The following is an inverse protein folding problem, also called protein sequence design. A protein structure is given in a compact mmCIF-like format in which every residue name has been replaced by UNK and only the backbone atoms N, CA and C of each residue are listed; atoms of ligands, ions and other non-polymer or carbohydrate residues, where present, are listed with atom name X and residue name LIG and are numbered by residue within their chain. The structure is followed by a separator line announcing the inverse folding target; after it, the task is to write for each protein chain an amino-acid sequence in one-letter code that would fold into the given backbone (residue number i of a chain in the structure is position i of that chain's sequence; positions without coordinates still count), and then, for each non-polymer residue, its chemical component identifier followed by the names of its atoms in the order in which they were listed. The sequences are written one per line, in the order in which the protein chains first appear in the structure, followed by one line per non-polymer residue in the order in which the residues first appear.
data_IF_199122509655
#
_entry.id   IF_199122509655
#
_cell.length_a   1.000
_cell.length_b   1.000
_cell.length_c   1.000
_cell.angle_alpha   90.00
_cell.angle_beta   90.00
_cell.angle_gamma   90.00
#
_symmetry.space_group_name_H-M   'P 1'
#
loop_
_entity.id
_entity.type
_entity.pdbx_description
1 polymer ?
#
# COMPACT_ATOMS: atom_id res chain seq x y z
N UNK A 1 -1.56 0.73 14.73
CA UNK A 1 -0.81 1.74 14.32
C UNK A 1 -1.03 2.65 13.39
N UNK A 2 -1.89 3.85 13.40
CA UNK A 2 -1.94 4.39 12.57
C UNK A 2 -1.17 6.10 13.01
N UNK A 3 -0.67 6.25 11.70
CA UNK A 3 0.23 7.24 11.22
C UNK A 3 -0.68 8.36 10.41
N UNK A 4 -1.15 9.18 11.24
CA UNK A 4 -1.98 10.56 10.73
C UNK A 4 -1.39 10.46 8.96
N UNK A 5 -2.95 10.31 8.39
CA UNK A 5 -2.42 10.55 6.58
C UNK A 5 -2.48 9.22 6.33
N UNK A 6 -2.23 8.29 6.80
CA UNK A 6 -1.66 6.82 5.71
C UNK A 6 -2.01 5.84 6.80
N UNK A 7 -2.48 4.36 6.28
CA UNK A 7 -3.32 3.61 7.32
C UNK A 7 -2.19 2.30 6.76
N UNK A 8 -1.49 2.09 8.04
CA UNK A 8 -0.65 0.92 7.09
C UNK A 8 -0.74 -0.28 8.31
N UNK A 9 -1.34 -1.55 7.53
CA UNK A 9 -1.72 -2.49 7.84
C UNK A 9 -0.33 -3.84 8.12
N UNK A 10 -0.14 -4.38 9.32
CA UNK A 10 0.96 -5.53 8.91
C UNK A 10 0.36 -6.70 9.69
N UNK A 11 1.47 -7.71 9.05
CA UNK A 11 0.52 -8.86 8.83
C UNK A 11 1.28 -9.72 10.06
N UNK A 12 1.66 -9.27 10.72
CA UNK A 12 2.70 -10.27 11.79
C UNK A 12 3.06 -8.84 12.82
N UNK A 13 2.72 -9.40 14.18
CA UNK A 13 2.78 -8.48 15.35
C UNK A 13 4.61 -8.24 15.46
N UNK A 14 5.59 -9.51 15.69
CA UNK A 14 6.93 -8.78 15.24
C UNK A 14 7.57 -8.53 14.22
N UNK A 15 6.64 -7.98 13.19
CA UNK A 15 7.20 -7.19 12.33
C UNK A 15 6.65 -5.59 12.75
N UNK A 16 5.78 -5.38 13.88
CA UNK A 16 5.82 -4.23 13.54
C UNK A 16 6.84 -3.23 14.06
N UNK A 17 7.71 -4.45 15.52
CA UNK A 17 9.13 -4.19 15.60
C UNK A 17 10.05 -3.81 14.81
N UNK A 18 10.49 -4.75 13.99
CA UNK A 18 11.21 -4.67 12.75
C UNK A 18 11.16 -3.60 11.83
N UNK A 19 9.95 -2.88 11.86
CA UNK A 19 9.61 -1.47 11.52
C UNK A 19 9.87 -0.72 12.01
N UNK A 20 9.64 -0.49 13.36
CA UNK A 20 9.98 0.35 13.73
C UNK A 20 11.40 0.80 14.02
N UNK A 21 11.99 -0.33 14.34
CA UNK A 21 13.75 -0.52 14.98
C UNK A 21 14.37 0.00 13.19
N UNK A 22 13.69 -0.14 11.93
CA UNK A 22 14.11 0.50 10.84
C UNK A 22 14.05 1.95 10.66
N UNK A 23 12.53 2.41 10.75
CA UNK A 23 12.42 3.55 11.24
C UNK A 23 13.68 4.90 11.98
N UNK A 24 13.46 3.89 13.12
CA UNK A 24 14.63 4.96 14.21
C UNK A 24 15.83 4.59 13.49
N UNK A 25 16.53 3.72 13.17
CA UNK A 25 17.95 3.36 12.51
C UNK A 25 18.55 4.51 11.85
N UNK A 26 17.75 4.54 10.72
CA UNK A 26 18.22 4.99 9.31
C UNK A 26 17.35 7.05 9.58
N UNK A 27 17.10 7.21 10.75
CA UNK A 27 16.11 8.47 11.31
C UNK A 27 15.50 9.11 10.05
N UNK A 28 14.61 7.58 9.50
CA UNK A 28 13.77 8.01 8.53
C UNK A 28 11.94 8.32 8.86
N UNK A 29 11.84 9.83 8.73
CA UNK A 29 10.16 9.90 9.04
C UNK A 29 9.81 8.84 7.93
N UNK A 30 8.59 8.53 8.79
CA UNK A 30 7.76 7.63 8.32
C UNK A 30 7.12 8.08 6.99
N UNK A 31 6.71 9.79 7.04
CA UNK A 31 6.30 10.07 6.08
C UNK A 31 7.51 10.47 4.73
N UNK A 32 8.21 10.45 5.21
CA UNK A 32 9.41 10.31 3.72
C UNK A 32 9.34 9.06 3.30
N UNK A 33 9.34 7.76 3.54
CA UNK A 33 9.35 6.75 3.13
C UNK A 33 8.17 6.75 2.41
N UNK A 34 6.92 7.28 2.44
CA UNK A 34 5.68 7.12 1.61
C UNK A 34 5.17 8.10 0.59
N UNK A 35 5.77 9.13 1.09
CA UNK A 35 5.53 10.86 0.13
C UNK A 35 6.07 10.68 -1.00
N UNK A 36 6.60 10.15 -1.35
CA UNK A 36 7.72 9.57 -2.85
C UNK A 36 6.26 9.95 -4.08
N UNK A 37 5.65 10.47 -4.79
CA UNK A 37 4.87 10.48 -5.51
C UNK A 37 5.41 9.10 -7.07
N UNK A 38 4.97 8.45 -6.55
CA UNK A 38 4.69 7.51 -7.92
C UNK A 38 4.12 8.23 -8.76
N UNK A 39 4.91 7.75 -9.74
CA UNK A 39 4.63 8.58 -11.16
C UNK A 39 3.39 8.36 -11.52
N UNK A 40 2.34 8.98 -11.52
CA UNK A 40 1.09 8.65 -12.22
C UNK A 40 1.12 8.11 -13.78
N UNK A 41 0.98 6.55 -13.54
CA UNK A 41 0.96 6.38 -14.65
C UNK A 41 -1.07 7.07 -15.12
N UNK A 42 -0.52 7.44 -16.20
CA UNK A 42 -1.81 8.63 -17.02
C UNK A 42 -2.74 7.74 -16.96
N UNK A 43 -3.95 7.44 -16.05
CA UNK A 43 -5.40 6.79 -16.24
C UNK A 43 -6.11 7.94 -16.90
N UNK A 44 -6.34 8.04 -18.01
CA UNK A 44 -7.17 8.98 -18.50
C UNK A 44 -8.58 7.91 -18.72
N UNK A 45 -9.24 8.08 -18.23
CA UNK A 45 -11.07 7.69 -18.67
C UNK A 45 -11.87 7.10 -16.93
N UNK A 46 -10.80 7.36 -16.03
CA UNK A 46 -11.77 7.07 -14.87
C UNK A 46 -12.15 8.38 -14.25
N UNK A 47 -13.65 8.58 -13.57
CA UNK A 47 -14.14 9.99 -12.90
C UNK A 47 -13.43 9.81 -11.64
N UNK A 48 -13.65 10.53 -10.91
CA UNK A 48 -13.16 10.69 -9.12
C UNK A 48 -14.57 10.01 -8.79
N UNK A 49 -14.49 9.14 -8.14
CA UNK A 49 -15.44 8.99 -7.16
C UNK A 49 -15.67 9.49 -5.69
N UNK A 50 -16.77 9.63 -5.33
CA UNK A 50 -17.49 9.91 -3.59
C UNK A 50 -17.74 8.74 -3.30
N UNK A 51 -17.72 8.44 -2.39
CA UNK A 51 -18.25 7.21 -1.58
C UNK A 51 -18.02 7.49 -0.10
N UNK A 52 -19.15 7.21 0.65
CA UNK A 52 -19.40 7.55 1.88
C UNK A 52 -18.31 6.85 2.97
N UNK A 53 -18.10 7.00 4.24
CA UNK A 53 -17.17 6.76 5.10
C UNK A 53 -17.47 5.56 5.54
N UNK A 54 -18.75 4.97 5.84
CA UNK A 54 -19.10 3.60 6.38
C UNK A 54 -17.94 2.05 4.93
N UNK A 55 -18.64 2.68 3.73
CA UNK A 55 -18.03 2.13 2.80
C UNK A 55 -16.84 2.01 2.33
N UNK A 56 -15.90 2.88 2.46
CA UNK A 56 -14.38 3.39 2.96
C UNK A 56 -14.13 2.30 4.16
N UNK A 57 -14.20 2.60 5.47
CA UNK A 57 -14.38 1.28 6.28
C UNK A 57 -14.17 -0.08 6.05
N UNK A 58 -15.43 -0.03 5.20
CA UNK A 58 -15.62 -1.32 4.67
C UNK A 58 -14.74 -2.22 3.84
N UNK A 59 -14.35 -1.39 2.91
CA UNK A 59 -13.15 -1.45 1.85
C UNK A 59 -11.90 -1.72 2.80
N UNK A 60 -11.61 -0.83 3.49
CA UNK A 60 -10.38 -1.29 4.69
C UNK A 60 -10.31 -2.24 4.98
N UNK A 61 -11.38 -2.45 5.67
CA UNK A 61 -11.29 -4.01 6.22
C UNK A 61 -11.19 -5.07 5.57
N UNK A 62 -11.52 -4.90 3.95
CA UNK A 62 -11.79 -6.32 3.20
C UNK A 62 -10.35 -6.49 2.48
N UNK A 63 -9.48 -5.17 2.18
CA UNK A 63 -8.48 -5.13 2.32
C UNK A 63 -7.24 -6.16 3.15
N UNK A 64 -7.35 -5.32 4.69
CA UNK A 64 -7.18 -6.01 5.49
C UNK A 64 -6.84 -7.53 5.81
N UNK A 65 -7.87 -7.86 5.49
CA UNK A 65 -8.06 -9.36 5.44
C UNK A 65 -7.47 -10.05 4.29
N UNK A 66 -7.79 -9.45 3.05
CA UNK A 66 -6.61 -9.81 2.19
C UNK A 66 -5.34 -9.82 2.39
N UNK A 67 -4.86 -8.82 2.53
CA UNK A 67 -3.36 -8.70 2.65
C UNK A 67 -2.70 -9.33 3.49
N UNK A 68 -3.39 -9.51 4.99
CA UNK A 68 -3.03 -10.25 5.89
C UNK A 68 -2.61 -11.96 5.32
N UNK A 69 -3.29 -12.40 4.88
CA UNK A 69 -3.89 -14.11 3.88
C UNK A 69 -1.91 -13.86 3.34
N UNK A 70 -1.65 -12.67 2.62
CA UNK A 70 0.03 -13.05 2.11
C UNK A 70 1.09 -12.96 2.71
N UNK A 71 1.58 -14.12 2.57
CA UNK A 71 2.46 -14.91 3.52
C UNK A 71 4.17 -13.86 3.36
N UNK A 72 4.10 -13.47 2.41
CA UNK A 72 5.20 -12.51 1.66
C UNK A 72 5.70 -11.06 1.83
N UNK A 73 3.81 -10.48 2.25
CA UNK A 73 3.48 -9.50 2.72
C UNK A 73 4.00 -9.08 3.96
N UNK A 74 5.16 -8.31 4.71
CA UNK A 74 5.55 -8.26 5.75
C UNK A 74 4.39 -7.08 6.07
N UNK A 75 4.28 -6.06 5.76
CA UNK A 75 3.29 -4.69 5.66
C UNK A 75 2.89 -4.65 4.05
N UNK A 76 1.36 -3.74 4.61
CA UNK A 76 1.03 -2.89 3.15
C UNK A 76 0.47 -1.66 3.61
N UNK A 77 0.64 -0.79 3.53
CA UNK A 77 0.09 0.58 3.15
C UNK A 77 -1.16 1.24 2.29
N UNK A 78 -1.90 2.11 2.86
CA UNK A 78 -3.21 2.65 1.85
C UNK A 78 -2.19 4.22 2.14
N UNK A 79 -2.36 4.72 0.80
CA UNK A 79 -2.13 6.11 0.70
C UNK A 79 -3.17 6.96 -0.51
N UNK A 80 -2.50 7.96 -1.58
CA UNK A 80 -2.90 8.08 -1.99
C UNK A 80 -4.64 9.18 -2.13
N UNK A 81 -5.08 9.04 -3.21
CA UNK A 81 -6.33 10.22 -3.15
C UNK A 81 -7.65 8.99 -2.79
N UNK A 82 -7.59 7.86 -2.35
CA UNK A 82 -8.41 7.12 -1.61
C UNK A 82 -9.18 7.73 -0.31
N UNK A 83 -7.70 7.73 0.51
CA UNK A 83 -7.70 8.75 1.98
C UNK A 83 -8.75 10.16 1.83
N UNK A 84 -8.78 10.31 0.60
CA UNK A 84 -9.48 11.89 0.78
C UNK A 84 -11.35 11.87 -0.06
N UNK A 85 -11.98 12.91 0.15
CA UNK A 85 -13.39 12.76 -0.39
C UNK A 85 -13.49 11.78 -1.59
N UNK A 86 -12.49 12.04 -2.40
CA UNK A 86 -12.76 11.75 -3.74
C UNK A 86 -11.63 11.34 -4.29
N UNK A 87 -11.42 10.15 -4.98
CA UNK A 87 -10.64 8.64 -5.52
C UNK A 87 -11.02 8.58 -6.80
N UNK A 88 -9.56 8.02 -7.68
CA UNK A 88 -9.98 7.31 -8.58
C UNK A 88 -10.06 5.73 -8.48
N UNK A 89 -8.88 5.57 -8.10
CA UNK A 89 -8.03 4.30 -7.61
C UNK A 89 -7.60 4.24 -6.27
N UNK A 90 -6.90 2.81 -5.58
CA UNK A 90 -6.99 2.53 -4.37
C UNK A 90 -5.52 2.25 -4.34
N UNK A 91 -4.44 3.23 -3.85
CA UNK A 91 -3.27 3.44 -4.15
C UNK A 91 -2.69 2.42 -2.62
N UNK A 92 -1.94 1.19 -2.98
CA UNK A 92 -1.30 0.27 -1.85
C UNK A 92 -0.13 -0.19 -2.48
N UNK A 93 0.91 0.31 -0.90
CA UNK A 93 2.43 0.15 -1.30
C UNK A 93 2.73 -1.32 -0.62
N UNK A 94 3.13 -2.47 -1.22
CA UNK A 94 3.76 -3.44 -0.21
C UNK A 94 5.15 -3.63 0.56
N UNK A 95 5.44 -4.17 1.64
CA UNK A 95 7.00 -4.25 2.12
C UNK A 95 6.57 -6.03 2.18
N UNK A 96 7.72 -6.63 1.05
CA UNK A 96 7.42 -8.09 1.04
C UNK A 96 8.84 -8.33 1.77
N UNK A 97 8.83 -9.83 2.14
CA UNK A 97 10.13 -10.20 2.76
C UNK A 97 11.12 -10.24 2.00
N UNK A 98 12.58 -9.91 2.94
CA UNK A 98 14.12 -10.16 2.16
C UNK A 98 14.51 -11.30 1.57
N UNK A 99 13.51 -12.29 1.71
CA UNK A 99 14.11 -13.38 0.95
C UNK A 99 13.32 -13.63 -0.71
N UNK A 100 12.40 -12.62 -1.14
CA UNK A 100 11.75 -12.74 -2.06
C UNK A 100 12.59 -12.12 -3.26
N UNK A 101 12.46 -12.63 -3.89
CA UNK A 101 13.29 -12.80 -5.81
C UNK A 101 12.71 -11.67 -5.87
N UNK A 102 13.53 -10.47 -6.09
CA UNK A 102 13.69 -9.46 -7.19
C UNK A 102 13.05 -9.64 -8.71
N UNK A 103 13.59 -11.07 -9.20
CA UNK A 103 12.42 -11.30 -10.35
C UNK A 103 11.46 -11.32 -10.54
N UNK A 104 10.87 -11.77 -9.11
CA UNK A 104 9.76 -12.17 -9.07
C UNK A 104 8.07 -10.52 -8.87
N UNK A 105 8.98 -9.66 -8.60
CA UNK A 105 8.54 -8.41 -8.00
C UNK A 105 7.28 -8.31 -8.92
N UNK A 106 7.58 -7.95 -9.98
CA UNK A 106 6.69 -7.37 -11.32
C UNK A 106 5.53 -8.30 -11.31
N UNK A 107 5.59 -9.62 -11.61
CA UNK A 107 4.85 -10.88 -11.77
C UNK A 107 3.65 -10.34 -10.43
N UNK A 108 4.27 -10.43 -9.24
CA UNK A 108 3.85 -9.94 -7.78
C UNK A 108 2.76 -9.10 -7.60
N UNK A 109 3.03 -7.61 -7.97
CA UNK A 109 2.41 -6.68 -8.08
C UNK A 109 1.45 -7.26 -8.71
N UNK A 110 1.41 -7.10 -10.41
CA UNK A 110 0.20 -8.08 -11.23
C UNK A 110 -0.57 -9.18 -10.73
N UNK A 111 -0.13 -9.90 -10.31
CA UNK A 111 -0.84 -10.87 -9.67
C UNK A 111 -2.06 -10.32 -8.44
N UNK A 112 -1.30 -9.82 -7.88
CA UNK A 112 -2.76 -8.57 -6.27
C UNK A 112 -2.81 -8.04 -6.88
N UNK A 113 -2.84 -6.78 -7.76
CA UNK A 113 -3.89 -6.02 -8.50
C UNK A 113 -4.65 -7.10 -8.68
N UNK A 114 -4.57 -7.71 -10.27
CA UNK A 114 -5.62 -9.01 -11.01
C UNK A 114 -6.70 -9.16 -9.17
N UNK A 115 -6.08 -10.18 -8.38
CA UNK A 115 -6.95 -10.39 -7.45
C UNK A 115 -7.47 -9.24 -6.65
N UNK A 116 -7.04 -8.32 -6.23
CA UNK A 116 -7.41 -7.23 -5.57
C UNK A 116 -9.17 -6.54 -6.59
N UNK A 117 -8.70 -7.04 -7.72
CA UNK A 117 -9.24 -6.17 -9.00
C UNK A 117 -10.92 -7.01 -8.99
N UNK A 118 -11.21 -8.44 -8.66
CA UNK A 118 -12.07 -9.10 -8.78
C UNK A 118 -12.73 -9.23 -7.33
N UNK A 119 -12.09 -8.95 -6.10
CA UNK A 119 -12.27 -8.75 -4.72
C UNK A 119 -13.07 -7.30 -4.22
N UNK A 120 -12.49 -6.06 -5.19
CA UNK A 120 -12.29 -4.74 -4.42
C UNK A 120 -13.08 -4.06 -5.53
N UNK A 121 -14.50 -3.20 -5.75
CA UNK A 121 -14.88 -3.17 -6.20
C UNK A 121 -14.56 -1.52 -7.07
N UNK A 122 -12.96 -1.50 -7.05
CA UNK A 122 -12.49 -0.30 -7.34
C UNK A 122 -11.16 -0.55 -7.98
N UNK A 123 -10.15 0.11 -8.54
CA UNK A 123 -9.23 -0.39 -8.93
C UNK A 123 -8.16 0.02 -7.94
N UNK A 124 -7.20 -0.94 -8.25
CA UNK A 124 -6.20 -1.06 -6.44
C UNK A 124 -4.86 -0.99 -7.65
N UNK A 125 -4.25 -0.10 -7.06
CA UNK A 125 -2.25 -0.10 -7.67
C UNK A 125 -1.70 -0.65 -6.92
N UNK A 126 -1.06 -1.93 -7.09
CA UNK A 126 -0.20 -2.19 -5.94
C UNK A 126 1.40 -1.90 -6.41
N UNK A 127 2.17 -1.52 -5.26
CA UNK A 127 3.27 -1.52 -5.89
C UNK A 127 4.25 -2.21 -4.41
N UNK A 128 4.97 -2.47 -5.02
CA UNK A 128 6.63 -3.13 -4.00
C UNK A 128 7.46 -2.05 -3.69
N UNK A 129 7.55 -1.97 -2.10
CA UNK A 129 8.43 -0.37 -2.06
C UNK A 129 9.39 -0.97 -1.15
N UNK A 130 10.41 -2.25 -1.36
CA UNK A 130 10.97 -2.62 -0.83
C UNK A 130 12.34 -1.76 -1.25
N UNK A 131 12.67 -1.66 -2.33
CA UNK A 131 13.99 -0.79 -3.02
C UNK A 131 13.47 0.37 -3.75
N UNK A 132 12.17 1.05 -3.17
CA UNK A 132 11.73 2.48 -3.42
C UNK A 132 12.64 3.06 -2.39
N UNK A 133 13.36 4.50 -3.67
CA UNK A 133 14.54 5.06 -3.70
C UNK A 133 14.45 5.82 -2.69
N UNK A 134 14.71 6.39 -1.56
CA UNK A 134 14.69 7.39 -0.49
C UNK A 134 14.95 8.69 -1.02
N UNK A 135 15.76 8.85 -2.14
CA UNK A 135 16.31 9.99 -2.54
C UNK A 135 14.95 10.95 -3.51
N UNK A 136 14.90 12.43 -2.58
CA UNK A 136 14.14 13.52 -3.31
C UNK A 136 14.90 14.15 -4.17
N UNK A 137 14.13 14.09 -5.30
CA UNK A 137 14.23 15.28 -6.59
C UNK A 137 12.72 16.18 -6.35
#
# INVERSE_FOLDING_TARGET
MFLKNNVVFFNKKETIDLFIQRINSEKISVRKLFNKEFPIKKTLMIKPKNIDRNQKENIQKKLINILKNENNILFSYLHGSFLNEAFRDIDIGIFLNKNFSKKKVLTYELSLEEKLSELIPFPCDVRVINNASLSFK
#
